data_IF_954215833522
#
_entry.id   IF_954215833522
#
_cell.length_a   1.000
_cell.length_b   1.000
_cell.length_c   1.000
_cell.angle_alpha   90.00
_cell.angle_beta   90.00
_cell.angle_gamma   90.00
#
_symmetry.space_group_name_H-M   'P 1'
#
loop_
_entity.id
_entity.type
_entity.pdbx_description
1 polymer ?
#
# COMPACT_ATOMS: atom_id res chain seq x y z
N UNK A 1 0.28 -12.68 3.93
CA UNK A 1 0.73 -13.86 3.16
C UNK A 1 0.30 -15.15 3.81
N UNK A 2 0.71 -15.45 5.68
CA UNK A 2 0.35 -16.64 5.81
C UNK A 2 -1.26 -16.87 5.79
N UNK A 3 -1.52 -15.72 6.04
CA UNK A 3 -3.66 -15.98 6.14
C UNK A 3 -4.01 -16.49 4.72
N UNK A 4 -3.28 -16.02 3.49
CA UNK A 4 -3.46 -16.03 2.34
C UNK A 4 -3.38 -17.57 1.80
N UNK A 5 -2.32 -18.04 2.64
CA UNK A 5 -1.81 -19.53 2.26
C UNK A 5 -2.80 -20.72 2.72
N UNK A 6 -2.94 -19.97 4.13
CA UNK A 6 -3.76 -20.87 5.08
C UNK A 6 -5.47 -20.96 4.45
N UNK A 7 -5.89 -20.06 4.01
CA UNK A 7 -7.43 -20.21 3.13
C UNK A 7 -7.07 -20.84 1.99
N UNK A 8 -5.93 -20.53 1.06
CA UNK A 8 -5.95 -21.39 -0.27
C UNK A 8 -5.84 -22.74 0.20
N UNK A 9 -5.37 -23.31 1.03
CA UNK A 9 -5.11 -24.60 1.49
C UNK A 9 -6.37 -25.50 2.23
N UNK A 10 -7.44 -24.44 2.79
CA UNK A 10 -8.49 -25.00 3.10
C UNK A 10 -9.45 -25.02 1.91
N UNK A 11 -9.45 -23.87 1.22
CA UNK A 11 -10.26 -23.91 0.75
C UNK A 11 -10.53 -24.44 -0.93
N UNK A 12 -9.07 -24.49 -1.25
CA UNK A 12 -8.44 -24.87 -2.63
C UNK A 12 -9.21 -24.23 -3.67
N UNK A 13 -8.87 -22.38 -3.36
CA UNK A 13 -8.92 -21.37 -4.37
C UNK A 13 -8.21 -20.78 -4.42
N UNK A 14 -7.34 -20.78 -5.71
CA UNK A 14 -6.12 -18.96 -5.40
C UNK A 14 -6.76 -17.94 -4.41
N UNK A 15 -6.20 -17.36 -3.65
CA UNK A 15 -6.02 -16.05 -2.44
C UNK A 15 -5.28 -14.81 -3.14
N UNK A 16 -5.05 -14.08 -3.42
CA UNK A 16 -4.52 -13.07 -3.76
C UNK A 16 -4.82 -12.06 -3.19
N UNK A 17 -2.98 -11.95 -2.09
CA UNK A 17 -3.63 -10.34 -1.42
C UNK A 17 -2.45 -9.74 -2.11
N UNK A 18 -2.96 -8.44 -2.07
CA UNK A 18 -2.38 -7.31 -2.92
C UNK A 18 -1.83 -6.05 -2.34
N UNK A 19 -1.27 -4.90 -2.24
CA UNK A 19 -1.62 -3.81 -1.89
C UNK A 19 -1.00 -2.66 -2.73
N UNK A 20 -2.81 -2.26 -2.39
CA UNK A 20 -2.99 -0.97 -3.99
C UNK A 20 -1.93 -0.23 -4.38
N UNK A 21 -1.31 0.48 -2.98
CA UNK A 21 -0.38 1.52 -3.29
C UNK A 21 0.93 1.01 -3.77
N UNK A 22 1.79 -0.41 -3.44
CA UNK A 22 2.60 -0.84 -4.29
C UNK A 22 1.74 -1.50 -5.63
N UNK A 23 1.03 -1.74 -6.10
CA UNK A 23 0.40 -2.03 -7.57
C UNK A 23 0.45 -0.90 -8.13
N UNK A 24 0.17 0.16 -7.32
CA UNK A 24 0.04 1.65 -8.48
C UNK A 24 1.45 2.59 -8.22
N UNK A 25 2.38 2.07 -7.53
CA UNK A 25 3.69 2.63 -6.87
C UNK A 25 4.12 3.23 -8.47
N UNK A 26 4.30 2.72 -9.51
CA UNK A 26 5.31 3.79 -10.45
C UNK A 26 4.12 4.53 -11.32
N UNK A 27 3.11 4.81 -10.74
CA UNK A 27 1.80 5.79 -11.44
C UNK A 27 1.98 6.61 -10.10
N UNK A 28 1.82 6.22 -8.92
CA UNK A 28 2.05 7.16 -7.32
C UNK A 28 3.34 7.85 -7.24
N UNK A 29 4.50 7.23 -7.91
CA UNK A 29 5.40 8.34 -8.01
C UNK A 29 5.66 9.09 -8.87
N UNK A 30 4.90 9.77 -10.03
CA UNK A 30 4.18 10.52 -10.80
C UNK A 30 3.42 11.30 -10.48
N UNK A 31 2.58 11.38 -9.22
CA UNK A 31 1.75 11.99 -8.89
C UNK A 31 2.34 12.91 -7.70
N UNK A 32 3.26 11.59 -6.89
CA UNK A 32 4.07 12.85 -5.87
C UNK A 32 5.19 13.81 -5.88
N UNK A 33 5.06 14.47 -4.93
CA UNK A 33 6.42 15.55 -5.08
C UNK A 33 6.78 15.25 -3.64
N UNK A 34 6.35 15.38 -2.50
CA UNK A 34 7.36 15.12 -1.20
C UNK A 34 8.24 14.23 -1.04
N UNK A 35 7.20 13.06 -2.03
CA UNK A 35 7.96 11.29 -1.67
C UNK A 35 7.59 10.59 -3.10
N UNK A 36 8.40 9.37 -2.76
CA UNK A 36 7.82 8.36 -4.09
C UNK A 36 6.68 7.13 -3.79
N UNK A 37 6.86 7.09 -2.57
CA UNK A 37 6.30 6.06 -1.80
C UNK A 37 4.89 6.59 -0.91
N UNK A 38 4.09 5.80 -0.31
CA UNK A 38 2.85 6.08 0.46
C UNK A 38 3.51 5.41 1.56
N UNK A 39 3.32 6.71 2.37
CA UNK A 39 4.13 6.03 4.05
C UNK A 39 2.81 6.58 4.45
N UNK A 40 3.22 6.62 6.06
CA UNK A 40 1.51 7.38 7.10
C UNK A 40 1.32 8.70 7.38
N UNK A 41 0.10 8.93 7.16
CA UNK A 41 -0.33 9.90 7.30
C UNK A 41 0.18 11.28 5.98
N UNK A 42 0.45 10.79 5.10
CA UNK A 42 1.36 11.50 4.27
C UNK A 42 1.19 12.37 2.89
N UNK A 43 1.42 13.00 2.08
CA UNK A 43 1.02 13.32 1.25
C UNK A 43 -0.17 13.12 0.58
N UNK A 44 0.29 11.38 -0.02
CA UNK A 44 -0.63 10.53 -0.74
C UNK A 44 -2.32 10.07 0.22
N UNK A 45 -1.74 10.04 1.54
CA UNK A 45 -3.23 9.19 2.31
C UNK A 45 -3.62 10.77 2.41
N UNK A 46 -3.18 11.93 2.73
CA UNK A 46 -3.85 12.80 3.20
C UNK A 46 -4.69 13.62 1.91
N UNK A 47 -3.76 13.14 0.88
CA UNK A 47 -4.74 13.71 -0.74
C UNK A 47 -5.97 13.02 -1.15
N UNK A 48 -5.68 11.65 -0.96
CA UNK A 48 -7.10 10.53 -0.65
C UNK A 48 -8.24 11.12 -0.09
N UNK A 49 -7.82 11.45 1.52
CA UNK A 49 -8.63 11.60 2.71
C UNK A 49 -9.26 13.11 1.78
N UNK A 50 -8.66 14.17 1.19
CA UNK A 50 -9.26 15.18 1.31
C UNK A 50 -10.26 15.10 -0.14
N UNK A 51 -9.67 14.10 -1.04
CA UNK A 51 -10.57 13.39 -1.89
C UNK A 51 -11.62 13.13 -1.71
N UNK A 52 -11.85 12.12 -0.65
CA UNK A 52 -13.12 11.45 -0.26
C UNK A 52 -14.20 11.77 0.45
N UNK A 53 -12.97 12.56 1.84
CA UNK A 53 -14.37 12.93 3.16
C UNK A 53 -13.15 13.87 3.35
N UNK A 54 -13.46 15.16 3.10
CA UNK A 54 -12.50 16.62 3.05
C UNK A 54 -12.70 17.31 4.44
N UNK A 55 -13.83 16.77 5.11
CA UNK A 55 -14.01 17.10 6.79
C UNK A 55 -13.69 16.85 7.00
N UNK A 56 -12.80 15.52 7.28
CA UNK A 56 -12.13 15.11 8.09
C UNK A 56 -10.71 15.09 8.52
N UNK A 57 -10.27 16.09 7.64
CA UNK A 57 -9.16 17.01 7.52
C UNK A 57 -9.07 18.43 7.83
N UNK A 58 -8.02 18.24 8.70
CA UNK A 58 -7.89 19.37 9.64
C UNK A 58 -7.11 19.99 8.30
N UNK A 59 -7.13 21.19 7.74
CA UNK A 59 -6.33 21.92 6.77
C UNK A 59 -5.81 23.17 7.44
N UNK A 60 -5.80 23.31 8.53
CA UNK A 60 -4.94 24.66 9.39
C UNK A 60 -3.64 23.91 10.01
N UNK A 61 -3.69 22.42 10.34
CA UNK A 61 -2.44 21.97 11.36
C UNK A 61 -1.82 21.37 10.43
N UNK A 62 -2.19 21.16 9.16
CA UNK A 62 -1.07 20.16 8.27
C UNK A 62 -0.04 21.21 8.26
N UNK A 63 0.56 22.37 8.26
CA UNK A 63 1.74 23.08 8.30
C UNK A 63 2.69 22.44 9.73
N UNK A 64 2.24 21.96 11.04
CA UNK A 64 3.03 21.06 12.31
C UNK A 64 2.96 20.09 11.96
N UNK A 65 2.43 19.54 10.56
CA UNK A 65 2.39 17.96 10.79
C UNK A 65 4.07 16.81 9.76
N UNK A 66 4.41 18.06 9.62
CA UNK A 66 5.64 17.21 8.65
C UNK A 66 6.12 16.44 10.03
N UNK A 67 6.10 14.87 9.66
CA UNK A 67 6.77 14.13 9.89
C UNK A 67 8.66 13.46 9.29
N UNK A 68 9.03 12.52 9.88
CA UNK A 68 10.72 11.88 9.47
C UNK A 68 9.89 11.27 8.33
N UNK A 69 10.69 11.28 6.79
CA UNK A 69 10.68 9.90 5.64
C UNK A 69 11.58 9.17 6.18
N UNK A 70 12.29 9.16 7.37
CA UNK A 70 13.32 7.79 7.36
C UNK A 70 13.18 7.08 8.17
N UNK A 71 13.31 5.44 7.31
CA UNK A 71 12.83 4.78 7.67
C UNK A 71 13.73 3.92 8.00
N UNK A 72 15.05 3.84 8.04
CA UNK A 72 16.37 3.16 8.14
C UNK A 72 16.08 2.33 9.45
N UNK A 73 15.74 2.93 10.72
CA UNK A 73 15.45 2.19 11.94
C UNK A 73 14.38 1.12 11.84
N UNK A 74 13.39 0.94 10.80
CA UNK A 74 12.61 -0.20 10.57
C UNK A 74 13.62 -1.27 9.70
N UNK A 75 14.67 -0.65 8.84
CA UNK A 75 15.04 -2.09 7.97
C UNK A 75 16.39 -2.69 9.03
N UNK A 76 16.29 -3.59 9.45
CA UNK A 76 17.39 -4.24 10.44
C UNK A 76 18.89 -4.52 9.35
N UNK A 77 18.14 -4.96 8.15
CA UNK A 77 19.46 -5.42 6.59
C UNK A 77 18.32 -5.67 5.54
N UNK A 78 18.97 -5.93 4.38
CA UNK A 78 18.67 -6.30 3.11
C UNK A 78 16.97 -7.16 3.02
N UNK A 79 17.58 -7.94 3.99
CA UNK A 79 15.94 -9.01 4.42
C UNK A 79 15.46 -9.31 5.69
N UNK A 80 16.00 -8.28 7.09
CA UNK A 80 15.76 -8.37 8.28
C UNK A 80 14.69 -7.23 8.50
N UNK A 81 13.63 -7.32 8.84
CA UNK A 81 12.70 -6.70 9.55
C UNK A 81 12.62 -6.29 11.40
N UNK A 82 12.62 -5.23 11.35
CA UNK A 82 12.24 -4.71 13.10
C UNK A 82 10.90 -4.27 13.33
N UNK A 83 10.27 -4.72 14.13
CA UNK A 83 8.71 -4.12 14.52
C UNK A 83 9.17 -2.66 15.70
N UNK A 84 8.75 -1.59 15.00
CA UNK A 84 8.70 -1.12 16.09
C UNK A 84 7.30 -0.38 16.29
N UNK A 85 6.59 0.18 17.17
CA UNK A 85 5.23 0.75 17.67
C UNK A 85 5.60 1.96 16.83
N UNK A 86 4.93 2.97 15.99
CA UNK A 86 4.76 3.97 15.31
C UNK A 86 5.28 5.25 16.39
N UNK A 87 5.28 5.18 17.62
CA UNK A 87 5.15 6.27 18.67
C UNK A 87 7.42 5.81 19.10
N UNK A 88 7.96 5.40 18.31
CA UNK A 88 9.34 5.04 18.37
C UNK A 88 9.40 5.37 16.99
N UNK A 89 8.67 6.24 16.20
CA UNK A 89 9.02 6.68 14.93
C UNK A 89 8.65 7.99 14.34
N UNK A 90 7.36 8.73 15.11
CA UNK A 90 7.21 9.76 15.07
C UNK A 90 6.35 10.29 16.51
N UNK A 91 6.51 11.56 16.31
CA UNK A 91 5.85 12.23 17.63
C UNK A 91 4.28 13.02 17.61
N UNK A 92 3.88 12.79 16.16
CA UNK A 92 2.87 13.22 15.92
C UNK A 92 2.05 12.52 14.97
N UNK A 93 2.73 11.11 14.92
CA UNK A 93 1.40 10.28 14.12
C UNK A 93 1.99 10.06 12.62
N UNK A 94 2.93 10.85 11.97
CA UNK A 94 2.73 11.20 10.96
C UNK A 94 4.12 11.25 10.06
N UNK A 95 4.24 10.37 9.25
CA UNK A 95 5.54 9.22 8.18
C UNK A 95 5.82 10.53 6.78
N UNK A 96 6.41 11.58 6.80
CA UNK A 96 6.36 11.90 5.55
C UNK A 96 5.77 13.50 5.57
N UNK A 97 5.17 13.70 4.54
CA UNK A 97 5.20 15.34 4.15
C UNK A 97 3.74 15.40 3.96
N UNK A 98 2.84 15.82 4.47
CA UNK A 98 1.16 15.98 4.50
C UNK A 98 1.06 17.50 3.69
N UNK A 99 2.05 18.50 3.87
CA UNK A 99 2.21 19.89 3.80
C UNK A 99 1.12 19.82 2.22
N UNK A 100 2.07 18.68 1.04
CA UNK A 100 1.79 19.19 -0.56
C UNK A 100 0.76 17.93 -0.40
N UNK A 101 -0.24 17.79 0.23
CA UNK A 101 -1.38 17.35 -0.18
C UNK A 101 -2.20 18.35 -1.19
N UNK A 102 -3.33 17.71 -1.85
CA UNK A 102 -4.52 17.80 -2.42
C UNK A 102 -5.49 17.23 -2.78
N UNK A 103 -6.64 17.55 -2.82
CA UNK A 103 -8.09 17.38 -3.54
C UNK A 103 -7.72 16.62 -5.00
N UNK A 104 -7.05 17.40 -5.21
CA UNK A 104 -6.61 17.08 -7.30
C UNK A 104 -5.48 15.82 -6.91
N UNK A 105 -4.80 16.04 -6.24
CA UNK A 105 -3.64 14.62 -6.13
C UNK A 105 -4.90 13.31 -5.53
N UNK A 106 -5.26 13.92 -4.58
CA UNK A 106 -5.94 12.69 -3.91
C UNK A 106 -6.96 11.80 -4.94
N UNK A 107 -7.48 12.94 -5.69
CA UNK A 107 -8.50 12.33 -7.30
C UNK A 107 -7.46 11.41 -8.00
N UNK A 108 -6.30 12.05 -8.50
CA UNK A 108 -5.72 11.71 -9.52
C UNK A 108 -4.63 9.50 -8.72
N UNK A 109 -4.60 9.82 -7.47
CA UNK A 109 -3.97 8.25 -6.74
C UNK A 109 -5.50 7.52 -6.52
N UNK A 110 -6.61 8.32 -6.56
CA UNK A 110 -7.23 6.88 -6.16
C UNK A 110 -7.78 6.69 -7.83
N UNK A 111 -7.45 7.17 -8.80
CA UNK A 111 -7.92 6.83 -9.86
C UNK A 111 -6.54 5.73 -10.47
N UNK A 112 -5.53 6.22 -10.44
CA UNK A 112 -4.50 5.36 -10.40
C UNK A 112 -4.71 3.70 -9.57
N UNK A 113 -4.73 4.05 -8.32
CA UNK A 113 -5.13 2.42 -8.14
C UNK A 113 -5.90 1.84 -8.27
N UNK A 114 -7.19 2.39 -8.58
CA UNK A 114 -8.24 1.65 -9.14
C UNK A 114 -7.79 1.15 -10.41
N UNK A 115 -6.99 1.51 -11.22
CA UNK A 115 -6.30 0.92 -12.81
C UNK A 115 -5.53 0.33 -12.48
N UNK A 116 -4.51 0.37 -11.39
CA UNK A 116 -3.59 -0.82 -11.26
C UNK A 116 -4.04 -2.23 -10.02
N UNK A 117 -5.20 -1.86 -9.28
CA UNK A 117 -5.55 -2.74 -9.24
C UNK A 117 -6.60 -3.70 -10.16
N UNK A 118 -7.38 -2.51 -11.18
CA UNK A 118 -8.15 -3.34 -12.09
C UNK A 118 -7.33 -4.47 -13.14
N UNK A 119 -5.74 -3.71 -13.20
CA UNK A 119 -4.99 -4.49 -14.14
C UNK A 119 -5.09 -6.02 -13.42
N UNK A 120 -4.57 -5.89 -12.37
CA UNK A 120 -4.26 -6.83 -11.26
C UNK A 120 -5.21 -8.32 -11.54
N UNK A 121 -6.76 -7.60 -11.19
CA UNK A 121 -7.92 -8.50 -11.56
C UNK A 121 -8.33 -8.64 -12.52
N UNK A 122 -8.22 -8.66 -13.50
CA UNK A 122 -8.61 -8.54 -15.33
C UNK A 122 -7.30 -9.67 -16.06
N UNK A 123 -5.97 -9.48 -15.15
CA UNK A 123 -5.14 -10.50 -15.65
C UNK A 123 -5.41 -12.53 -15.19
N UNK A 124 -5.50 -13.00 -16.52
CA UNK A 124 -6.00 -13.70 -16.38
C UNK A 124 -4.43 -14.84 -15.75
N UNK A 125 -3.31 -14.55 -15.67
CA UNK A 125 -2.37 -15.10 -14.77
C UNK A 125 -2.37 -15.22 -13.20
N UNK A 126 -3.29 -14.36 -12.80
CA UNK A 126 -3.28 -13.18 -11.38
C UNK A 126 -3.91 -14.42 -10.38
N UNK A 127 -4.88 -15.17 -10.89
CA UNK A 127 -6.03 -16.25 -10.85
C UNK A 127 -5.51 -17.76 -10.73
N UNK A 128 -4.82 -17.59 -11.26
CA UNK A 128 -3.70 -19.34 -11.97
C UNK A 128 -3.25 -20.22 -10.88
N UNK A 129 -4.46 -20.99 -11.04
CA UNK A 129 -3.90 -22.06 -9.42
C UNK A 129 -3.35 -23.60 -10.16
N UNK A 130 -2.01 -23.48 -10.23
CA UNK A 130 -1.17 -24.66 -10.11
C UNK A 130 -1.42 -25.93 -10.18
N UNK A 131 -1.43 -27.02 -10.93
CA UNK A 131 -1.75 -28.25 -10.15
C UNK A 131 -0.94 -28.40 -9.39
N UNK A 132 -1.17 -29.31 -8.17
CA UNK A 132 -0.43 -30.20 -7.67
C UNK A 132 0.58 -31.07 -8.45
N UNK A 133 1.95 -30.96 -8.15
CA UNK A 133 2.93 -31.42 -9.50
C UNK A 133 3.15 -33.05 -8.56
N UNK A 134 2.73 -32.95 -7.36
CA UNK A 134 2.73 -34.46 -6.51
C UNK A 134 1.29 -35.45 -7.05
N UNK A 135 0.48 -35.03 -7.75
CA UNK A 135 -0.58 -35.51 -7.82
C UNK A 135 -0.97 -36.15 -9.45
N UNK A 136 0.42 -36.08 -10.22
CA UNK A 136 0.62 -36.83 -11.69
C UNK A 136 0.90 -38.12 -11.49
N UNK A 137 0.12 -38.58 -10.52
CA UNK A 137 0.30 -40.49 -10.21
C UNK A 137 -1.50 -40.92 -11.09
N UNK A 138 -1.02 -41.27 -12.50
CA UNK A 138 -2.06 -42.04 -12.84
C UNK A 138 -2.86 -42.95 -11.96
N UNK A 139 -4.17 -42.57 -11.71
CA UNK A 139 -5.30 -43.27 -11.34
C UNK A 139 -4.77 -45.30 -11.62
N UNK A 140 -4.25 -45.38 -10.94
CA UNK A 140 -4.40 -47.60 -10.72
C UNK A 140 -5.75 -47.81 -11.16
#
# INVERSE_FOLDING_TARGET
EIIAQDITLELGLPIVAATYWLEAEERFSKILTAQHNVLHACEAETSMMMSLEPELVDTADLASCKGSSDLSFIKAGRSAYRWRSLSHVTSNGVIGDPTYASKEKGNELLKAASLSVSELIINQDTFDFQQDLRTNAEPE
#
